data_IF_753268061351
#
_entry.id   IF_753268061351
#
_cell.length_a   1.000
_cell.length_b   1.000
_cell.length_c   1.000
_cell.angle_alpha   90.00
_cell.angle_beta   90.00
_cell.angle_gamma   90.00
#
_symmetry.space_group_name_H-M   'P 1'
#
loop_
_entity.id
_entity.type
_entity.pdbx_description
1 polymer ?
#
# COMPACT_ATOMS: atom_id res chain seq x y z
N UNK A 1 -30.19 -8.13 33.43
CA UNK A 1 -29.09 -6.88 32.75
C UNK A 1 -29.46 -7.33 31.13
N UNK A 2 -30.54 -6.58 30.45
CA UNK A 2 -30.98 -6.48 29.39
C UNK A 2 -30.16 -5.81 28.08
N UNK A 3 -29.53 -6.25 27.32
CA UNK A 3 -28.53 -5.83 26.17
C UNK A 3 -29.28 -5.31 24.94
N UNK A 4 -28.97 -3.81 24.67
CA UNK A 4 -29.75 -3.24 23.76
C UNK A 4 -28.74 -2.92 22.63
N UNK A 5 -29.35 -3.91 21.26
CA UNK A 5 -28.44 -4.15 20.09
C UNK A 5 -28.47 -2.99 19.79
N UNK A 6 -27.78 -2.30 18.81
CA UNK A 6 -27.42 -1.40 17.59
C UNK A 6 -28.55 -1.32 16.96
N UNK A 7 -28.86 -0.31 16.58
CA UNK A 7 -30.10 0.05 15.07
C UNK A 7 -29.56 0.20 13.94
N UNK A 8 -29.74 -0.53 13.45
CA UNK A 8 -29.02 -0.15 11.35
C UNK A 8 -29.12 1.10 11.12
N UNK A 9 -30.23 1.64 11.31
CA UNK A 9 -30.56 3.07 10.64
C UNK A 9 -30.13 4.27 10.27
N UNK A 10 -28.90 4.40 11.49
CA UNK A 10 -28.26 5.90 11.71
C UNK A 10 -27.33 5.47 10.47
N UNK A 11 -26.70 4.72 10.47
CA UNK A 11 -25.25 4.82 9.01
C UNK A 11 -26.29 5.19 7.92
N UNK A 12 -27.38 5.08 7.42
CA UNK A 12 -28.03 5.23 5.93
C UNK A 12 -28.35 6.55 6.02
N UNK A 13 -28.62 7.22 7.03
CA UNK A 13 -28.81 8.75 7.27
C UNK A 13 -27.27 9.48 6.75
N UNK A 14 -26.29 9.51 7.20
CA UNK A 14 -25.19 10.09 7.30
C UNK A 14 -24.48 9.95 6.40
N UNK A 15 -24.72 8.88 5.12
CA UNK A 15 -24.49 9.07 3.64
C UNK A 15 -25.20 9.91 2.86
N UNK A 16 -26.65 9.74 2.63
CA UNK A 16 -27.15 10.96 2.16
C UNK A 16 -26.88 12.26 2.46
N UNK A 17 -26.81 12.50 3.21
CA UNK A 17 -26.56 14.13 4.20
C UNK A 17 -24.83 14.36 3.67
N UNK A 18 -23.89 13.60 3.43
CA UNK A 18 -22.72 14.11 3.04
C UNK A 18 -22.85 14.21 1.42
N UNK A 19 -23.43 12.99 1.04
CA UNK A 19 -23.79 13.49 -0.69
C UNK A 19 -24.28 14.82 -1.42
N UNK A 20 -25.35 15.47 -0.57
CA UNK A 20 -26.47 16.58 -0.79
C UNK A 20 -25.28 17.84 -0.65
N UNK A 21 -24.15 17.69 -0.11
CA UNK A 21 -23.35 19.02 0.16
C UNK A 21 -22.46 19.29 -0.92
N UNK A 22 -21.90 18.47 -2.09
CA UNK A 22 -21.41 18.76 -3.18
C UNK A 22 -21.96 19.31 -4.15
N UNK A 23 -22.48 19.85 -4.51
CA UNK A 23 -23.63 20.30 -5.40
C UNK A 23 -22.79 22.19 -4.96
N UNK A 24 -22.05 22.72 -5.53
CA UNK A 24 -21.66 24.15 -6.50
C UNK A 24 -22.46 24.72 -7.04
N UNK A 25 -23.36 25.83 -6.71
CA UNK A 25 -24.17 26.24 -7.64
C UNK A 25 -23.66 27.62 -8.10
N UNK A 26 -23.87 27.95 -9.22
CA UNK A 26 -23.37 29.40 -9.49
C UNK A 26 -21.82 29.54 -10.57
N UNK A 27 -22.02 29.43 -11.86
CA UNK A 27 -21.42 30.06 -12.70
C UNK A 27 -22.25 30.68 -13.91
N UNK A 28 -22.29 32.04 -13.81
CA UNK A 28 -22.90 32.64 -14.85
C UNK A 28 -22.45 32.51 -16.52
N UNK A 29 -23.38 32.64 -17.36
CA UNK A 29 -23.61 33.57 -18.48
C UNK A 29 -22.02 33.66 -19.01
N UNK A 30 -21.92 33.64 -20.25
CA UNK A 30 -22.35 34.99 -21.52
C UNK A 30 -21.56 34.44 -22.78
N UNK A 31 -22.05 34.70 -24.52
CA UNK A 31 -23.63 34.95 -24.89
C UNK A 31 -23.86 33.83 -26.61
N UNK A 32 -24.66 34.21 -26.66
CA UNK A 32 -25.35 33.49 -28.05
C UNK A 32 -24.24 34.11 -29.41
N UNK A 33 -24.20 32.97 -30.20
CA UNK A 33 -23.96 33.39 -31.83
C UNK A 33 -25.36 32.48 -32.49
N UNK A 34 -25.66 32.97 -33.31
CA UNK A 34 -26.71 32.39 -34.15
C UNK A 34 -26.44 32.36 -35.65
N UNK A 35 -27.56 31.07 -36.30
CA UNK A 35 -27.86 31.02 -37.52
C UNK A 35 -27.59 29.52 -38.06
N UNK A 36 -28.71 28.66 -38.93
CA UNK A 36 -29.04 27.74 -38.50
C UNK A 36 -28.64 27.15 -40.03
N UNK A 37 -29.70 25.98 -40.48
CA UNK A 37 -29.62 24.70 -40.45
C UNK A 37 -29.38 24.02 -41.48
N UNK A 38 -29.31 22.72 -41.58
CA UNK A 38 -28.95 21.49 -42.51
C UNK A 38 -27.92 20.27 -41.81
N UNK A 39 -28.62 18.78 -41.98
CA UNK A 39 -29.27 18.09 -42.65
C UNK A 39 -29.45 17.00 -42.29
N UNK A 40 -30.61 15.94 -42.57
CA UNK A 40 -30.79 15.23 -42.57
C UNK A 40 -30.23 13.38 -42.23
N UNK A 41 -30.27 13.20 -40.96
CA UNK A 41 -30.01 11.38 -41.86
C UNK A 41 -29.03 10.29 -41.00
N UNK A 42 -29.23 10.02 -39.69
CA UNK A 42 -28.01 9.48 -39.25
C UNK A 42 -28.81 8.41 -37.98
N UNK A 43 -29.68 6.86 -38.56
CA UNK A 43 -29.70 5.90 -37.96
C UNK A 43 -29.57 5.67 -36.69
N UNK A 44 -30.61 5.66 -35.26
CA UNK A 44 -30.52 5.71 -34.21
C UNK A 44 -29.84 4.21 -33.54
N UNK A 45 -28.95 3.23 -33.62
CA UNK A 45 -28.62 2.48 -33.02
C UNK A 45 -28.93 2.57 -31.62
N UNK A 46 -29.90 1.97 -31.02
CA UNK A 46 -29.74 1.49 -29.42
C UNK A 46 -28.86 1.08 -29.06
N UNK A 47 -28.32 1.75 -28.16
CA UNK A 47 -26.71 1.21 -27.51
C UNK A 47 -27.43 0.57 -26.47
N UNK A 48 -27.73 -0.82 -26.24
CA UNK A 48 -28.45 -1.06 -24.80
C UNK A 48 -27.51 -0.79 -24.01
N UNK A 49 -27.51 -0.42 -22.55
CA UNK A 49 -26.87 0.06 -21.29
C UNK A 49 -26.87 -0.63 -20.56
N UNK A 50 -26.40 -2.31 -20.87
CA UNK A 50 -25.91 -3.29 -20.09
C UNK A 50 -24.56 -3.91 -20.47
N UNK A 51 -23.37 -3.31 -19.88
CA UNK A 51 -22.43 -3.83 -19.04
C UNK A 51 -21.54 -3.21 -18.20
N UNK A 52 -22.20 -2.41 -17.67
CA UNK A 52 -20.93 -1.45 -16.77
C UNK A 52 -21.65 -1.97 -15.28
N UNK A 53 -23.02 -2.31 -15.25
CA UNK A 53 -23.16 -2.81 -13.60
C UNK A 53 -22.45 -3.99 -12.67
N UNK A 54 -22.39 -5.47 -14.03
CA UNK A 54 -21.70 -6.35 -13.37
C UNK A 54 -20.53 -6.20 -12.70
N UNK A 55 -19.50 -5.63 -13.30
CA UNK A 55 -18.36 -5.41 -12.98
C UNK A 55 -17.65 -4.01 -11.83
N UNK A 56 -18.73 -3.89 -11.64
CA UNK A 56 -18.74 -3.04 -10.30
C UNK A 56 -19.31 -3.98 -8.88
N UNK A 57 -19.89 -4.47 -9.77
CA UNK A 57 -20.78 -5.98 -8.31
C UNK A 57 -19.30 -7.19 -8.07
N UNK A 58 -19.07 -7.49 -8.87
CA UNK A 58 -17.61 -8.22 -8.82
C UNK A 58 -16.56 -7.54 -8.40
N UNK A 59 -16.62 -6.29 -7.92
CA UNK A 59 -14.98 -5.34 -7.79
C UNK A 59 -15.57 -5.16 -6.39
N UNK A 60 -16.74 -5.12 -6.02
CA UNK A 60 -17.30 -4.69 -4.62
C UNK A 60 -17.03 -6.12 -4.22
N UNK A 61 -17.87 -7.00 -4.67
CA UNK A 61 -17.76 -8.45 -3.87
C UNK A 61 -16.25 -9.40 -3.59
N UNK A 62 -15.06 -8.70 -4.67
CA UNK A 62 -13.68 -9.22 -3.99
C UNK A 62 -13.07 -7.66 -3.18
N UNK A 63 -13.58 -7.00 -3.12
CA UNK A 63 -12.98 -5.71 -1.93
C UNK A 63 -13.85 -6.80 -0.50
N UNK A 64 -15.29 -6.51 -0.19
CA UNK A 64 -15.78 -7.28 1.03
C UNK A 64 -15.35 -8.10 1.20
N UNK A 65 -14.60 -9.44 0.58
CA UNK A 65 -13.97 -10.72 0.39
C UNK A 65 -12.29 -10.27 1.38
N UNK A 66 -12.10 -9.27 0.78
CA UNK A 66 -10.79 -8.61 1.59
C UNK A 66 -10.53 -8.23 2.18
N UNK A 67 -12.14 -7.41 2.67
CA UNK A 67 -12.24 -6.72 3.79
C UNK A 67 -12.31 -7.66 5.32
N UNK A 68 -13.15 -8.80 4.63
CA UNK A 68 -13.89 -10.04 5.64
C UNK A 68 -12.40 -10.63 5.90
N UNK A 69 -11.56 -11.28 5.05
CA UNK A 69 -10.51 -11.43 5.67
C UNK A 69 -8.97 -10.81 6.34
N UNK A 70 -9.90 -9.37 6.41
CA UNK A 70 -9.07 -8.77 7.43
C UNK A 70 -9.29 -8.85 8.44
N UNK A 71 -10.48 -8.45 8.88
CA UNK A 71 -11.47 -8.25 10.13
C UNK A 71 -11.91 -9.19 10.73
N UNK A 72 -12.03 -10.48 9.69
CA UNK A 72 -13.13 -11.81 10.44
C UNK A 72 -12.27 -13.34 10.68
N UNK A 73 -10.43 -12.76 10.49
CA UNK A 73 -10.12 -14.19 11.03
C UNK A 73 -10.16 -14.03 12.83
N UNK A 74 -10.55 -15.39 13.27
CA UNK A 74 -10.07 -16.17 14.94
C UNK A 74 -8.49 -15.85 14.77
N UNK A 75 -7.79 -15.58 16.02
CA UNK A 75 -6.73 -15.68 16.17
C UNK A 75 -5.33 -16.56 15.98
N UNK A 76 -5.37 -16.66 14.55
CA UNK A 76 -4.60 -17.24 13.55
C UNK A 76 -3.23 -17.45 14.45
N UNK A 77 -2.86 -18.52 15.10
CA UNK A 77 -1.90 -19.04 15.38
C UNK A 77 -0.80 -18.64 14.96
N UNK A 78 0.16 -18.33 15.71
CA UNK A 78 1.64 -17.73 15.37
C UNK A 78 2.07 -18.51 14.01
N UNK A 79 2.43 -19.84 14.13
CA UNK A 79 2.32 -20.66 12.77
C UNK A 79 1.60 -20.46 11.62
N UNK A 80 0.22 -20.53 12.01
CA UNK A 80 -0.56 -19.93 10.81
C UNK A 80 -0.13 -18.83 10.04
N UNK A 81 0.23 -17.39 11.13
CA UNK A 81 0.55 -16.63 10.73
C UNK A 81 1.78 -16.42 9.42
N UNK A 82 3.04 -17.58 10.00
CA UNK A 82 4.00 -17.37 9.19
C UNK A 82 3.80 -18.44 8.00
N UNK A 83 2.93 -19.26 8.13
CA UNK A 83 3.20 -20.32 6.66
C UNK A 83 2.12 -19.26 5.89
N UNK A 84 1.24 -18.65 6.20
CA UNK A 84 0.58 -17.60 5.07
C UNK A 84 2.21 -16.67 4.21
N UNK A 85 2.81 -16.51 4.96
CA UNK A 85 3.98 -15.49 4.52
C UNK A 85 5.17 -16.64 3.94
N UNK A 86 4.53 -17.95 3.96
CA UNK A 86 5.74 -19.37 3.03
C UNK A 86 7.39 -18.83 4.18
N UNK A 87 6.84 -18.56 5.42
CA UNK A 87 7.91 -19.23 6.79
C UNK A 87 7.59 -20.07 7.51
N UNK A 88 8.72 -21.08 8.06
CA UNK A 88 8.69 -22.04 8.76
C UNK A 88 9.47 -21.34 10.47
N UNK A 89 8.68 -22.20 11.45
CA UNK A 89 9.12 -21.90 13.10
C UNK A 89 10.65 -21.68 13.01
N UNK A 90 11.21 -22.56 12.27
CA UNK A 90 12.98 -22.57 12.19
C UNK A 90 13.55 -21.49 11.40
N UNK A 91 12.53 -21.16 10.26
CA UNK A 91 13.44 -19.81 10.08
C UNK A 91 13.35 -18.76 10.97
N UNK A 92 11.79 -18.46 11.37
CA UNK A 92 11.82 -17.38 12.30
C UNK A 92 12.56 -17.61 13.41
N UNK A 93 12.79 -18.29 13.81
CA UNK A 93 13.89 -18.23 15.09
C UNK A 93 15.01 -18.36 14.53
N UNK A 94 15.63 -18.38 13.42
CA UNK A 94 17.12 -17.98 12.88
C UNK A 94 16.96 -16.38 12.44
N UNK A 95 15.79 -15.68 11.95
CA UNK A 95 15.15 -14.04 11.94
C UNK A 95 15.95 -13.57 12.99
N UNK A 96 15.49 -14.33 14.06
CA UNK A 96 15.49 -13.43 15.52
C UNK A 96 16.53 -13.54 16.51
N UNK A 97 17.48 -14.92 16.43
CA UNK A 97 18.58 -14.80 16.67
C UNK A 97 19.71 -14.36 15.50
N UNK A 98 19.63 -14.09 14.48
CA UNK A 98 20.24 -13.29 13.43
C UNK A 98 19.86 -11.64 13.62
N UNK A 99 19.07 -11.47 14.01
CA UNK A 99 18.66 -9.47 14.82
C UNK A 99 19.13 -9.95 16.23
N UNK A 100 19.02 -10.38 17.23
CA UNK A 100 19.54 -10.48 18.33
C UNK A 100 21.35 -10.57 18.10
N UNK A 101 21.98 -11.03 17.17
CA UNK A 101 22.92 -11.23 17.28
C UNK A 101 24.18 -9.71 16.58
N UNK A 102 23.45 -9.87 15.16
CA UNK A 102 23.95 -9.39 13.80
C UNK A 102 23.31 -7.83 14.50
N UNK A 103 22.21 -7.62 14.87
CA UNK A 103 21.21 -6.70 14.79
C UNK A 103 20.87 -6.11 13.71
N UNK A 104 20.84 -6.74 12.58
CA UNK A 104 19.83 -6.41 11.56
C UNK A 104 19.99 -8.06 10.82
N UNK A 105 18.86 -8.20 9.85
CA UNK A 105 18.47 -9.49 8.99
C UNK A 105 18.38 -9.08 7.99
N UNK A 106 19.19 -9.56 6.81
CA UNK A 106 19.15 -9.38 5.60
C UNK A 106 18.53 -11.00 4.31
N UNK A 107 17.03 -10.25 3.41
CA UNK A 107 16.38 -11.28 3.08
C UNK A 107 16.27 -11.03 1.24
N UNK A 108 16.86 -11.84 0.38
CA UNK A 108 16.58 -11.84 -1.22
C UNK A 108 15.30 -11.79 -1.82
N UNK A 109 15.00 -10.81 -2.75
CA UNK A 109 13.86 -11.13 -3.11
C UNK A 109 14.22 -10.97 -5.17
N UNK A 110 13.33 -11.81 -5.87
CA UNK A 110 13.44 -11.62 -7.29
C UNK A 110 12.26 -10.46 -7.76
N UNK A 111 12.86 -9.75 -8.68
CA UNK A 111 12.14 -8.83 -8.98
C UNK A 111 11.99 -9.10 -10.84
N UNK A 112 10.77 -9.85 -11.20
CA UNK A 112 10.74 -10.43 -13.00
C UNK A 112 11.90 -11.52 -12.73
N UNK A 113 12.41 -11.88 -14.06
CA UNK A 113 13.30 -13.04 -14.58
C UNK A 113 14.88 -12.92 -14.42
N UNK A 114 15.05 -11.60 -14.15
CA UNK A 114 16.42 -11.35 -13.81
C UNK A 114 17.03 -10.04 -12.80
N UNK A 115 16.52 -9.42 -12.03
CA UNK A 115 16.74 -8.60 -10.97
C UNK A 115 16.18 -9.27 -9.89
N UNK A 116 17.59 -9.04 -8.91
CA UNK A 116 17.05 -9.42 -7.57
C UNK A 116 17.25 -7.93 -6.51
N UNK A 117 16.50 -8.07 -5.31
CA UNK A 117 16.79 -6.82 -4.47
C UNK A 117 17.12 -7.88 -2.95
N UNK A 118 17.74 -7.28 -2.26
CA UNK A 118 18.57 -7.92 -1.11
C UNK A 118 17.89 -6.97 -0.02
N UNK A 119 16.77 -6.69 0.63
CA UNK A 119 16.45 -5.83 2.04
C UNK A 119 16.97 -6.48 3.41
N UNK A 120 17.23 -5.22 3.97
CA UNK A 120 17.80 -5.68 5.43
C UNK A 120 16.82 -4.37 6.03
N UNK A 121 16.70 -5.46 7.64
CA UNK A 121 15.85 -4.48 8.68
C UNK A 121 16.56 -3.36 8.95
N UNK A 122 15.29 -2.19 9.14
CA UNK A 122 16.01 -0.95 9.14
C UNK A 122 16.00 -0.70 10.81
N UNK A 123 16.72 0.54 10.63
CA UNK A 123 17.40 1.18 12.20
C UNK A 123 16.38 2.18 12.59
N UNK A 124 16.87 2.73 14.27
CA UNK A 124 16.33 3.85 14.40
C UNK A 124 16.40 5.04 13.24
N UNK A 125 17.73 5.05 13.14
CA UNK A 125 18.68 6.24 12.01
C UNK A 125 17.79 6.46 10.92
N UNK A 126 17.39 5.30 10.17
CA UNK A 126 16.26 5.58 9.12
C UNK A 126 14.91 6.33 9.53
N UNK A 127 14.40 5.83 10.29
CA UNK A 127 12.73 6.44 10.87
C UNK A 127 13.33 8.02 10.85
N UNK A 128 14.50 8.11 11.80
CA UNK A 128 15.08 9.35 12.47
C UNK A 128 15.33 10.62 10.70
N UNK A 129 16.22 9.90 10.06
CA UNK A 129 16.14 10.45 8.57
C UNK A 129 14.64 10.90 7.55
N UNK A 130 13.77 9.74 7.66
CA UNK A 130 12.48 10.38 7.24
C UNK A 130 12.10 11.51 7.84
N UNK A 131 11.87 11.51 9.21
CA UNK A 131 11.34 12.24 9.94
C UNK A 131 11.65 13.80 9.59
N UNK A 132 12.90 13.85 9.43
CA UNK A 132 13.92 14.79 9.32
C UNK A 132 13.85 15.47 8.34
N UNK A 133 13.30 14.66 7.05
CA UNK A 133 13.38 15.25 5.81
C UNK A 133 11.95 15.64 5.66
N UNK A 134 10.59 15.11 6.21
CA UNK A 134 9.69 15.53 6.09
C UNK A 134 9.16 16.82 6.78
N UNK A 135 10.08 17.05 7.94
CA UNK A 135 10.42 18.38 8.82
C UNK A 135 10.70 19.46 7.79
N UNK A 136 12.23 19.13 7.38
CA UNK A 136 12.79 19.84 6.37
C UNK A 136 11.56 20.70 5.22
N UNK A 137 10.88 19.29 4.52
CA UNK A 137 10.50 20.18 3.44
C UNK A 137 9.22 20.77 3.72
N UNK A 138 8.67 20.17 4.52
CA UNK A 138 7.37 20.23 5.20
C UNK A 138 6.51 20.05 3.35
N UNK A 139 6.40 18.81 2.90
CA UNK A 139 5.36 19.08 1.79
C UNK A 139 3.94 18.86 2.14
N UNK A 140 3.20 19.71 1.12
CA UNK A 140 1.72 20.26 1.35
C UNK A 140 0.45 19.01 0.97
N UNK A 141 1.10 17.72 -0.02
CA UNK A 141 0.18 17.01 -0.47
C UNK A 141 0.33 15.90 0.39
N UNK A 142 -0.61 15.06 0.83
CA UNK A 142 -0.27 13.47 1.25
C UNK A 142 0.17 12.69 0.25
N UNK A 143 0.39 12.60 -0.85
CA UNK A 143 1.22 12.14 -2.11
C UNK A 143 2.56 12.08 -2.28
N UNK A 144 2.77 13.64 -1.72
CA UNK A 144 4.19 13.57 -1.97
C UNK A 144 4.54 13.05 -0.66
N UNK A 145 4.11 12.99 0.41
CA UNK A 145 4.52 12.37 2.05
C UNK A 145 4.52 10.86 1.95
N UNK A 146 3.99 10.32 1.23
CA UNK A 146 3.67 8.87 0.42
C UNK A 146 4.64 8.41 0.33
N UNK A 147 5.27 9.09 -1.03
CA UNK A 147 6.24 9.06 -2.07
C UNK A 147 8.01 9.21 -1.70
N UNK A 148 8.08 10.33 -0.57
CA UNK A 148 8.59 10.70 0.28
C UNK A 148 9.37 9.18 1.37
N UNK A 149 8.30 8.97 2.03
CA UNK A 149 8.20 7.49 3.09
C UNK A 149 8.87 5.86 2.09
N UNK A 150 7.86 6.17 1.32
CA UNK A 150 8.35 4.78 0.39
C UNK A 150 9.50 4.81 -0.11
N UNK A 151 9.97 6.15 -0.99
CA UNK A 151 11.87 6.80 -1.17
C UNK A 151 12.66 5.99 0.28
N UNK A 152 12.33 6.45 1.11
CA UNK A 152 13.22 6.57 2.41
C UNK A 152 13.58 5.14 3.28
N UNK A 153 11.93 4.34 3.05
CA UNK A 153 11.90 3.35 3.93
C UNK A 153 12.51 2.31 2.57
N UNK A 154 12.66 2.09 1.40
CA UNK A 154 13.37 1.16 0.49
C UNK A 154 14.58 1.76 0.44
N UNK A 155 15.35 3.01 0.67
CA UNK A 155 16.27 3.44 1.00
C UNK A 155 17.27 2.97 2.35
N UNK A 156 16.68 3.18 3.26
CA UNK A 156 17.09 2.72 4.36
C UNK A 156 17.39 0.82 4.62
N UNK A 157 16.10 0.29 4.11
CA UNK A 157 15.98 -1.53 3.67
C UNK A 157 16.85 -1.87 2.86
N UNK A 158 17.74 -1.11 1.53
CA UNK A 158 18.39 -1.67 0.27
C UNK A 158 19.49 -2.12 0.87
N UNK A 159 19.61 -3.52 0.84
CA UNK A 159 21.64 -3.70 1.26
C UNK A 159 21.54 -4.33 -0.34
N UNK A 160 21.25 -4.77 -1.34
CA UNK A 160 21.71 -5.08 -2.68
C UNK A 160 20.86 -4.82 -3.57
N UNK A 161 21.02 -3.98 -4.50
CA UNK A 161 20.33 -3.68 -6.07
C UNK A 161 21.03 -3.71 -6.84
N UNK A 162 20.83 -4.70 -8.27
CA UNK A 162 21.69 -4.54 -9.11
C UNK A 162 22.72 -4.67 -9.76
N UNK A 163 23.37 -5.61 -8.79
CA UNK A 163 24.74 -6.01 -8.52
C UNK A 163 25.51 -4.97 -7.28
N UNK A 164 24.68 -3.99 -7.12
CA UNK A 164 25.59 -2.94 -6.48
C UNK A 164 24.92 -3.60 -4.80
N UNK A 165 26.21 -3.65 -3.73
CA UNK A 165 25.14 -3.81 -2.20
C UNK A 165 25.73 -1.91 -1.83
N UNK A 166 25.37 -1.71 -0.60
CA UNK A 166 24.79 -0.64 -0.06
C UNK A 166 24.70 -1.09 1.67
N UNK A 167 25.61 -0.37 2.31
CA UNK A 167 26.06 -0.49 3.72
C UNK A 167 25.09 1.15 4.17
N UNK A 168 24.76 0.66 5.55
CA UNK A 168 23.74 1.34 6.84
C UNK A 168 24.34 2.81 6.38
N UNK A 169 25.84 3.20 6.27
CA UNK A 169 26.53 4.22 6.12
C UNK A 169 26.16 5.30 4.79
N UNK A 170 25.80 4.45 4.15
CA UNK A 170 25.49 4.70 2.42
C UNK A 170 24.21 4.98 1.67
N UNK A 171 22.98 5.72 3.23
CA UNK A 171 21.99 5.59 2.95
C UNK A 171 21.73 6.49 1.89
N UNK A 172 22.60 7.92 1.68
CA UNK A 172 22.80 8.75 0.88
C UNK A 172 22.44 8.06 -0.68
N UNK A 173 23.51 7.15 -0.67
CA UNK A 173 23.83 6.44 -2.47
C UNK A 173 22.75 5.86 -1.92
N UNK A 174 22.06 4.78 -1.49
CA UNK A 174 20.81 4.10 -1.73
C UNK A 174 19.45 5.04 -2.25
N UNK A 175 19.30 6.08 -1.34
CA UNK A 175 18.30 6.67 -1.64
C UNK A 175 18.15 7.80 -2.71
N UNK A 176 19.73 8.38 -3.61
CA UNK A 176 19.56 8.15 -4.72
C UNK A 176 19.49 7.63 -5.90
N UNK A 177 19.94 6.45 -5.67
CA UNK A 177 19.25 5.11 -6.62
C UNK A 177 18.15 4.75 -7.04
N UNK A 178 17.24 5.08 -5.78
CA UNK A 178 15.79 5.67 -5.64
C UNK A 178 15.51 6.07 -6.74
N UNK A 179 16.06 7.74 -6.95
CA UNK A 179 15.52 8.37 -7.76
C UNK A 179 15.55 8.38 -8.89
N UNK A 180 16.74 7.16 -9.59
CA UNK A 180 16.53 6.73 -10.37
C UNK A 180 16.13 5.79 -11.46
N UNK A 181 15.57 4.85 -10.95
CA UNK A 181 14.68 3.61 -11.10
C UNK A 181 13.49 4.20 -12.25
N UNK A 182 12.99 2.96 -12.84
CA UNK A 182 11.64 3.47 -13.60
C UNK A 182 10.54 3.07 -12.66
N UNK A 183 9.41 3.56 -12.81
CA UNK A 183 7.97 3.71 -11.82
C UNK A 183 7.80 1.79 -11.66
N UNK A 184 8.49 1.46 -12.79
CA UNK A 184 8.12 -0.05 -12.14
C UNK A 184 8.71 -0.54 -11.73
N UNK A 185 9.95 -0.61 -11.68
CA UNK A 185 10.63 -1.24 -11.15
C UNK A 185 11.01 -0.43 -9.18
N UNK A 186 10.59 0.88 -9.12
CA UNK A 186 10.23 1.54 -7.81
C UNK A 186 8.72 0.49 -7.04
N UNK A 187 7.82 0.40 -7.85
CA UNK A 187 6.61 -0.25 -7.62
C UNK A 187 6.61 -1.55 -7.05
N UNK A 188 7.49 -1.90 -7.86
CA UNK A 188 8.01 -3.75 -7.17
C UNK A 188 8.71 -3.74 -6.28
N UNK A 189 9.78 -2.87 -5.98
CA UNK A 189 9.97 -2.72 -4.88
C UNK A 189 9.80 -2.50 -3.57
N UNK A 190 8.59 -1.24 -4.00
CA UNK A 190 7.90 -1.09 -2.48
C UNK A 190 6.73 -2.02 -2.41
N UNK A 191 6.29 -3.04 -3.18
CA UNK A 191 5.73 -4.32 -3.41
C UNK A 191 6.24 -5.48 -2.47
N UNK A 192 7.60 -5.80 -2.68
CA UNK A 192 8.31 -6.63 -2.29
C UNK A 192 8.68 -6.18 -0.31
N UNK A 193 9.17 -4.71 -0.34
CA UNK A 193 9.49 -4.30 1.13
C UNK A 193 8.12 -4.36 1.61
N UNK A 194 7.40 -4.11 1.63
CA UNK A 194 5.96 -4.37 2.06
C UNK A 194 5.83 -5.54 2.69
N UNK A 195 6.00 -6.55 1.71
CA UNK A 195 6.07 -8.13 1.73
C UNK A 195 7.15 -8.53 2.83
N UNK A 196 8.82 -7.72 2.90
CA UNK A 196 9.39 -7.90 4.02
C UNK A 196 9.16 -7.70 5.34
N UNK A 197 8.63 -6.67 5.22
CA UNK A 197 8.08 -5.51 6.62
C UNK A 197 6.66 -6.42 7.27
N UNK A 198 5.68 -7.55 6.46
CA UNK A 198 4.99 -8.34 7.11
C UNK A 198 5.80 -9.47 7.80
N UNK A 199 6.78 -9.75 6.94
CA UNK A 199 7.57 -10.95 7.34
C UNK A 199 7.88 -10.57 8.64
N UNK A 200 8.59 -9.79 8.76
CA UNK A 200 9.71 -8.94 10.20
C UNK A 200 8.54 -8.78 11.49
N UNK A 201 7.63 -7.92 10.92
CA UNK A 201 6.67 -7.78 11.59
C UNK A 201 5.90 -9.38 12.48
N UNK A 202 5.45 -10.16 11.67
CA UNK A 202 5.13 -11.36 12.33
C UNK A 202 5.88 -12.22 12.47
N UNK A 203 7.24 -12.29 12.49
CA UNK A 203 8.14 -13.15 13.00
C UNK A 203 8.68 -12.35 14.72
N UNK A 204 8.40 -11.34 14.64
CA UNK A 204 8.71 -10.24 16.13
C UNK A 204 7.77 -9.43 16.59
N UNK A 205 5.85 -10.47 16.35
CA UNK A 205 4.84 -10.08 17.00
C UNK A 205 4.84 -11.08 18.16
N UNK A 206 3.87 -10.97 19.34
CA UNK A 206 3.33 -11.67 20.37
C UNK A 206 3.11 -12.80 19.53
N UNK A 207 3.98 -13.67 20.23
CA UNK A 207 3.79 -15.23 19.78
C UNK A 207 5.45 -15.84 19.66
N UNK A 208 5.82 -14.67 18.95
CA UNK A 208 7.82 -15.33 19.04
C UNK A 208 8.42 -15.92 20.16
N UNK A 209 7.91 -15.51 21.47
CA UNK A 209 8.07 -15.82 22.89
C UNK A 209 7.95 -17.74 22.82
N UNK A 210 6.90 -17.99 22.62
CA UNK A 210 6.69 -19.24 22.24
C UNK A 210 7.60 -19.90 21.45
N UNK A 211 9.05 -19.27 20.52
CA UNK A 211 9.78 -20.00 19.88
C UNK A 211 10.77 -20.55 20.93
N UNK A 212 11.02 -20.13 22.21
CA UNK A 212 12.33 -20.12 23.39
C UNK A 212 11.72 -20.60 24.20
#
# INVERSE_FOLDING_TARGET
>A
MASEAPRESEGKQAVQKFLGMMTPAGMTQTPQASHPPQEEGGNAKEVSEEPQTEMADDLEQRLVEQIRNIDAAPELSYEQRLSRLGVGLEEAAKIVDTILSQGHYEREFTIGRRHSVTFRTRGVEDQERLQESIENQVPRYALTVNEMTARHNIAGSLAEFGGKRYTADEFKKAYAATGKMSLAVFNALVERLARFDRIMYTVLSEGAVENF
#
